data_IF_992962838079
#
_entry.id   IF_992962838079
#
_cell.length_a   1.000
_cell.length_b   1.000
_cell.length_c   1.000
_cell.angle_alpha   90.00
_cell.angle_beta   90.00
_cell.angle_gamma   90.00
#
_symmetry.space_group_name_H-M   'P 1'
#
loop_
_entity.id
_entity.type
_entity.pdbx_description
1 polymer ?
#
# COMPACT_ATOMS: atom_id res chain seq x y z
N UNK A 1 4.29 10.81 20.43
CA UNK A 1 3.47 11.27 19.87
C UNK A 1 2.65 10.67 19.17
N UNK A 2 0.86 11.42 19.45
CA UNK A 2 -0.38 10.28 19.10
C UNK A 2 -0.12 10.13 17.59
N UNK A 3 0.52 9.17 17.11
CA UNK A 3 -0.32 8.39 15.41
C UNK A 3 -1.64 8.59 15.16
N UNK A 4 -2.10 9.24 14.25
CA UNK A 4 -3.41 9.22 14.15
C UNK A 4 -4.06 7.98 12.86
N UNK A 5 -4.81 7.38 13.82
CA UNK A 5 -5.21 6.32 12.97
C UNK A 5 -5.52 6.86 11.39
N UNK A 6 -5.97 7.96 10.82
CA UNK A 6 -5.90 8.61 9.70
C UNK A 6 -4.26 8.68 8.68
N UNK A 7 -3.26 8.43 9.61
CA UNK A 7 -1.85 8.45 8.71
C UNK A 7 -1.55 7.22 8.57
N UNK A 8 -2.03 5.97 9.50
CA UNK A 8 -1.82 4.79 9.43
C UNK A 8 -2.67 4.20 8.13
N UNK A 9 -3.87 4.68 7.84
CA UNK A 9 -4.84 4.58 6.69
C UNK A 9 -3.77 4.96 5.10
N UNK A 10 -2.99 5.99 5.40
CA UNK A 10 -2.63 6.75 4.36
C UNK A 10 -1.40 6.03 4.06
N UNK A 11 -0.62 5.86 5.04
CA UNK A 11 0.83 4.68 4.78
C UNK A 11 0.33 3.31 4.40
N UNK A 12 -0.97 2.86 4.33
CA UNK A 12 -1.10 1.78 3.84
C UNK A 12 -1.86 2.51 2.12
N UNK A 13 -2.28 2.97 2.24
CA UNK A 13 -2.75 3.60 1.21
C UNK A 13 -2.14 4.14 -0.35
N UNK A 14 -0.65 4.93 -0.06
CA UNK A 14 -0.10 5.72 -0.81
C UNK A 14 1.01 4.74 -0.91
N UNK A 15 1.80 4.12 -0.66
CA UNK A 15 2.47 2.79 -1.04
C UNK A 15 2.20 1.73 -1.81
N UNK A 16 0.88 1.32 -1.63
CA UNK A 16 -0.23 0.33 -2.59
C UNK A 16 -0.15 1.00 -3.55
N UNK A 17 -0.52 1.80 -3.86
CA UNK A 17 -0.57 3.00 -5.02
C UNK A 17 0.73 2.54 -6.34
N UNK A 18 1.94 3.45 -5.53
CA UNK A 18 3.21 3.22 -6.13
C UNK A 18 3.61 1.98 -6.22
N UNK A 19 3.55 1.00 -5.30
CA UNK A 19 3.88 -0.41 -5.59
C UNK A 19 2.82 -1.60 -6.35
N UNK A 20 1.68 -0.79 -7.00
CA UNK A 20 1.03 -1.15 -8.01
C UNK A 20 1.76 -1.09 -9.20
N UNK A 21 1.85 0.89 -9.21
CA UNK A 21 2.58 1.58 -10.48
C UNK A 21 3.41 0.87 -11.06
N UNK A 22 4.48 0.55 -10.47
CA UNK A 22 6.27 -0.14 -10.48
C UNK A 22 5.51 -1.35 -10.96
N UNK A 23 5.41 -2.22 -10.22
CA UNK A 23 4.92 -4.13 -10.97
C UNK A 23 3.72 -3.98 -12.03
N UNK A 24 3.27 -3.09 -12.15
CA UNK A 24 2.56 -3.06 -13.73
C UNK A 24 3.19 -2.73 -14.94
N UNK A 25 4.36 -0.98 -14.36
CA UNK A 25 5.11 -1.03 -15.66
C UNK A 25 6.15 -1.77 -15.63
N UNK A 26 6.52 -2.46 -14.78
CA UNK A 26 8.32 -3.40 -15.16
C UNK A 26 7.50 -4.46 -15.03
N UNK A 27 6.28 -5.07 -15.78
CA UNK A 27 6.20 -6.67 -15.91
C UNK A 27 6.38 -7.30 -15.06
N UNK A 28 6.58 -6.87 -13.59
CA UNK A 28 7.07 -8.39 -12.73
C UNK A 28 6.31 -9.32 -12.17
N UNK A 29 4.97 -8.86 -12.22
CA UNK A 29 4.54 -9.63 -12.28
C UNK A 29 2.66 -9.87 -13.33
N UNK A 30 2.71 -10.98 -14.20
CA UNK A 30 1.83 -10.75 -14.98
C UNK A 30 0.23 -10.98 -14.32
N UNK A 31 0.10 -12.12 -13.68
CA UNK A 31 -1.08 -11.88 -12.94
C UNK A 31 -1.61 -11.19 -11.94
N UNK A 32 -3.09 -10.59 -11.95
CA UNK A 32 -3.27 -9.21 -11.14
C UNK A 32 -3.67 -9.71 -10.27
N UNK A 33 -4.13 -10.79 -9.86
CA UNK A 33 -4.74 -11.44 -8.60
C UNK A 33 -3.62 -11.25 -7.65
N UNK A 34 -1.77 -11.76 -8.29
CA UNK A 34 -0.95 -12.01 -7.58
C UNK A 34 -0.12 -11.30 -7.02
N UNK A 35 -0.17 -9.86 -7.99
CA UNK A 35 0.01 -8.36 -7.99
C UNK A 35 -0.47 -7.93 -6.77
N UNK A 36 -1.75 -7.79 -6.49
CA UNK A 36 -2.72 -7.22 -5.82
C UNK A 36 -2.26 -7.78 -4.08
N UNK A 37 -2.31 -9.41 -3.97
CA UNK A 37 -1.71 -9.96 -2.66
C UNK A 37 -0.58 -9.72 -2.50
N UNK A 38 0.12 -9.38 -3.19
CA UNK A 38 2.03 -8.91 -2.98
C UNK A 38 1.99 -7.70 -2.91
N UNK A 39 0.93 -6.54 -3.25
CA UNK A 39 1.42 -5.58 -2.64
C UNK A 39 0.59 -5.26 -1.13
N UNK A 40 -0.73 -6.32 -0.84
CA UNK A 40 -1.16 -6.05 0.16
C UNK A 40 -0.35 -7.02 1.31
N UNK A 41 0.51 -7.74 1.28
CA UNK A 41 1.69 -8.25 1.81
C UNK A 41 3.05 -6.85 2.25
N UNK A 42 3.33 -6.41 0.92
CA UNK A 42 4.24 -5.21 1.18
C UNK A 42 3.92 -4.17 2.28
N UNK A 43 2.61 -3.51 2.25
CA UNK A 43 2.01 -2.44 2.71
C UNK A 43 1.83 -2.64 4.48
N UNK A 44 1.51 -4.09 4.53
CA UNK A 44 1.66 -4.82 6.04
C UNK A 44 3.34 -4.77 6.34
N UNK A 45 4.21 -5.53 5.94
CA UNK A 45 5.51 -5.84 6.08
C UNK A 45 5.98 -4.00 6.59
N UNK A 46 5.74 -3.07 5.99
CA UNK A 46 5.96 -1.89 5.77
C UNK A 46 5.94 -1.17 7.23
N UNK A 47 4.21 -1.18 7.16
CA UNK A 47 3.74 -1.09 8.79
C UNK A 47 3.88 -1.89 9.81
N UNK A 48 4.49 -3.26 9.41
CA UNK A 48 4.85 -3.69 10.70
C UNK A 48 6.69 -3.53 10.86
N UNK A 49 7.09 -2.95 9.92
CA UNK A 49 8.86 -2.61 10.16
C UNK A 49 8.91 -0.93 10.51
N UNK A 50 7.90 -0.64 11.01
CA UNK A 50 7.45 0.78 11.37
C UNK A 50 7.65 0.89 12.77
N UNK A 51 6.73 -0.39 13.16
CA UNK A 51 6.11 -0.39 14.50
C UNK A 51 7.70 -0.90 15.37
N UNK A 52 8.20 -2.19 14.65
CA UNK A 52 9.39 -2.11 15.16
C UNK A 52 10.61 -1.61 15.57
N UNK A 53 10.41 -0.38 14.10
CA UNK A 53 11.76 0.87 14.47
C UNK A 53 11.15 1.24 15.95
N UNK A 54 10.36 2.22 16.13
CA UNK A 54 9.74 2.44 16.83
C UNK A 54 9.78 2.01 18.72
N UNK A 55 9.37 0.25 18.23
CA UNK A 55 9.57 -0.14 19.66
C UNK A 55 11.74 -0.63 20.09
N UNK A 56 12.25 -0.61 18.74
CA UNK A 56 13.64 -1.05 19.46
C UNK A 56 14.13 0.38 19.59
N UNK A 57 14.29 1.85 19.11
CA UNK A 57 13.95 3.33 19.39
C UNK A 57 13.42 3.25 21.03
N UNK A 58 12.49 2.91 21.22
CA UNK A 58 12.19 2.94 22.79
C UNK A 58 12.77 2.19 23.63
N UNK A 59 13.43 1.01 23.40
CA UNK A 59 14.35 0.68 24.26
C UNK A 59 15.51 1.09 24.16
N UNK A 60 16.47 1.56 23.14
CA UNK A 60 17.13 2.18 23.45
C UNK A 60 17.27 3.85 23.97
N UNK A 61 16.49 4.16 23.97
CA UNK A 61 16.03 5.81 25.07
C UNK A 61 16.15 5.35 26.11
N UNK A 62 15.81 4.36 26.58
CA UNK A 62 15.81 4.27 28.40
C UNK A 62 14.61 5.07 29.37
N UNK A 63 15.33 6.25 29.05
CA UNK A 63 13.69 7.38 29.44
C UNK A 63 12.72 7.40 28.94
N UNK A 64 12.70 7.02 27.34
CA UNK A 64 11.36 6.71 26.46
C UNK A 64 10.86 5.69 26.73
N UNK A 65 11.40 4.44 27.16
CA UNK A 65 10.77 2.96 27.15
C UNK A 65 9.69 2.89 27.89
N UNK A 66 9.51 3.80 28.93
CA UNK A 66 8.29 3.26 30.09
C UNK A 66 7.32 4.63 29.79
N UNK A 67 7.89 5.26 29.09
CA UNK A 67 7.08 6.69 28.57
C UNK A 67 6.25 6.60 27.22
N UNK A 68 6.56 5.32 26.48
CA UNK A 68 6.13 4.81 24.71
C UNK A 68 5.44 3.82 25.23
N UNK A 69 5.94 2.94 25.86
CA UNK A 69 5.17 1.34 26.49
C UNK A 69 4.12 1.46 27.62
N UNK A 70 4.33 2.60 28.25
CA UNK A 70 3.14 3.38 29.33
C UNK A 70 2.10 4.39 28.73
N UNK A 71 2.23 5.25 27.98
CA UNK A 71 1.45 6.21 27.34
C UNK A 71 1.27 5.85 25.97
N UNK A 72 1.43 4.41 25.90
CA UNK A 72 0.78 4.09 24.60
C UNK A 72 -1.08 4.02 24.93
N UNK A 73 -1.51 3.82 26.18
CA UNK A 73 -2.55 4.64 26.81
C UNK A 73 -3.54 2.85 26.33
N UNK A 74 -3.19 2.19 25.21
CA UNK A 74 -3.75 1.50 24.73
C UNK A 74 -2.77 0.31 23.93
N UNK A 75 -2.70 -1.14 24.48
CA UNK A 75 -1.96 -2.26 24.45
C UNK A 75 -2.14 -2.81 23.35
N UNK A 76 -3.39 -2.32 22.14
CA UNK A 76 -3.40 -2.81 21.11
C UNK A 76 -3.13 -1.33 19.90
N UNK A 77 -2.54 -0.88 20.26
CA UNK A 77 -2.27 0.63 19.50
C UNK A 77 -1.20 -0.14 18.08
N UNK A 78 0.10 -1.06 18.52
CA UNK A 78 0.46 -1.56 17.19
C UNK A 78 -0.59 -2.09 16.12
N UNK A 79 -1.00 -2.74 17.00
CA UNK A 79 -1.71 -4.25 16.19
C UNK A 79 -3.12 -3.23 15.42
N UNK A 80 -4.04 -2.62 15.89
CA UNK A 80 -5.00 -1.76 15.62
C UNK A 80 -4.24 -0.79 14.09
N UNK A 81 -2.67 0.15 14.48
CA UNK A 81 -2.01 0.48 13.54
C UNK A 81 -1.84 0.02 11.75
N UNK A 82 -1.38 -1.22 12.58
CA UNK A 82 -1.05 -2.29 11.37
C UNK A 82 -2.54 -2.57 10.31
N UNK A 83 -3.72 -2.89 11.37
CA UNK A 83 -4.76 -3.21 10.86
C UNK A 83 -5.55 -2.04 10.23
N UNK A 84 -5.02 -0.99 9.99
CA UNK A 84 -5.79 0.59 9.14
C UNK A 84 -4.75 0.56 8.40
N UNK A 85 -3.29 -0.04 8.46
CA UNK A 85 -2.56 -0.01 6.97
C UNK A 85 -3.09 -0.88 6.28
N UNK A 86 -3.78 -2.38 6.92
CA UNK A 86 -4.33 -2.78 5.78
C UNK A 86 -5.61 -2.77 4.84
N UNK A 87 -6.13 -2.08 5.49
CA UNK A 87 -7.75 -1.54 5.38
C UNK A 87 -7.49 -0.60 4.12
N UNK A 88 -6.67 0.51 4.43
CA UNK A 88 -5.95 1.68 3.75
C UNK A 88 -5.24 0.42 2.60
N UNK A 89 -4.30 -0.23 2.09
CA UNK A 89 -3.71 -1.04 1.04
C UNK A 89 -5.36 -1.73 0.65
N UNK A 90 -5.52 -2.50 1.32
CA UNK A 90 -7.28 -2.70 0.64
C UNK A 90 -8.47 -1.80 -0.26
N UNK A 91 -8.13 -0.66 0.52
CA UNK A 91 -9.05 0.14 -0.34
C UNK A 91 -8.47 1.01 -1.35
N UNK A 92 -7.19 1.21 -1.65
CA UNK A 92 -6.70 1.55 -2.80
C UNK A 92 -6.40 0.62 -3.56
N UNK A 93 -6.60 -0.48 -3.33
CA UNK A 93 -6.51 -1.91 -4.65
C UNK A 93 -8.14 -2.23 -5.00
N UNK A 94 -9.33 -1.86 -4.35
CA UNK A 94 -10.69 -2.12 -4.83
C UNK A 94 -11.01 -1.05 -5.44
N UNK A 95 -10.37 0.22 -4.89
CA UNK A 95 -10.88 1.89 -5.10
C UNK A 95 -10.20 1.97 -6.83
N UNK A 96 -8.68 1.89 -7.25
CA UNK A 96 -8.46 2.63 -8.18
C UNK A 96 -7.92 0.89 -8.87
N UNK A 97 -7.88 -0.07 -8.73
CA UNK A 97 -8.01 -1.69 -9.27
C UNK A 97 -8.72 -1.73 -10.71
N UNK A 98 -10.19 -0.74 -10.03
CA UNK A 98 -10.89 -1.05 -11.63
C UNK A 98 -10.65 -0.06 -12.29
N UNK A 99 -10.03 1.06 -11.96
CA UNK A 99 -9.90 2.41 -12.82
C UNK A 99 -8.54 2.13 -13.52
N UNK A 100 -7.91 1.16 -13.11
CA UNK A 100 -6.38 1.07 -13.92
C UNK A 100 -6.63 0.65 -14.77
N UNK A 101 -6.83 -1.38 -14.30
CA UNK A 101 -7.38 -1.83 -15.64
C UNK A 101 -8.06 -1.13 -16.21
N UNK A 102 -8.95 -0.56 -16.65
CA UNK A 102 -9.90 0.15 -17.71
C UNK A 102 -8.80 1.17 -18.21
N UNK A 103 -7.89 1.73 -17.79
CA UNK A 103 -7.07 2.58 -18.11
C UNK A 103 -5.90 1.84 -19.61
N UNK A 104 -5.44 0.39 -18.73
CA UNK A 104 -4.75 -0.13 -19.45
C UNK A 104 -5.56 -0.16 -20.58
N UNK A 105 -6.75 -1.01 -20.32
CA UNK A 105 -7.47 -1.66 -22.12
C UNK A 105 -7.51 -0.61 -22.47
N UNK A 106 -8.08 0.74 -22.67
CA UNK A 106 -7.75 1.91 -23.34
C UNK A 106 -6.63 1.85 -24.28
N UNK A 107 -5.61 1.90 -23.70
CA UNK A 107 -4.57 1.76 -24.45
C UNK A 107 -3.81 0.77 -25.35
N UNK A 108 -4.19 -0.51 -25.35
CA UNK A 108 -4.11 -1.55 -25.72
C UNK A 108 -4.85 -1.37 -27.26
N UNK A 109 -6.08 -0.77 -27.07
CA UNK A 109 -7.44 -0.79 -27.49
C UNK A 109 -7.10 0.37 -28.86
N UNK A 110 -6.18 0.88 -28.71
CA UNK A 110 -5.87 2.00 -30.32
C UNK A 110 -5.19 1.62 -31.32
N UNK A 111 -3.85 0.79 -30.28
CA UNK A 111 -2.78 -0.31 -30.82
C UNK A 111 -3.37 -1.30 -32.16
N UNK A 112 -4.73 -1.01 -32.50
CA UNK A 112 -5.22 -2.44 -33.41
C UNK A 112 -6.08 -2.05 -34.32
N UNK A 113 -6.07 -0.56 -34.39
CA UNK A 113 -7.16 -0.20 -35.78
C UNK A 113 -6.56 -0.41 -37.17
N UNK A 114 -6.84 -1.00 -38.06
CA UNK A 114 -6.83 -1.32 -39.44
C UNK A 114 -6.54 0.23 -40.14
N UNK A 115 -5.18 0.04 -40.42
CA UNK A 115 -4.70 1.38 -41.37
C UNK A 115 -6.41 1.35 -42.08
N UNK A 116 -6.88 1.85 -42.31
CA UNK A 116 -7.87 2.56 -43.11
C UNK A 116 -7.22 2.34 -44.46
N UNK A 117 -8.31 1.89 -45.90
CA UNK A 117 -8.29 1.20 -47.03
C UNK A 117 -8.39 2.41 -47.26
N UNK A 118 -6.77 2.94 -47.32
CA UNK A 118 -6.90 4.11 -49.10
C UNK A 118 -7.85 3.77 -49.93
N UNK A 119 -8.72 4.64 -50.28
CA UNK A 119 -9.70 4.44 -51.53
C UNK A 119 -8.73 4.66 -52.46
N UNK A 120 -9.57 3.55 -53.52
CA UNK A 120 -8.56 3.78 -55.05
C UNK A 120 -8.58 5.52 -55.43
#
# INVERSE_FOLDING_TARGET
MPQTKAYQLLQGFVPALIAREILVRKEVIASSKWRNFFIICFCLALSACYELIEWAVAIVSDTAAEAFLGTQGYIWDTQSDMAFALVGAIMALVLCGHIHDRQMRNITGQSNRPASPTAD
#
